data_IF_201588164201
#
_entry.id   IF_201588164201
#
_cell.length_a   1.000
_cell.length_b   1.000
_cell.length_c   1.000
_cell.angle_alpha   90.00
_cell.angle_beta   90.00
_cell.angle_gamma   90.00
#
_symmetry.space_group_name_H-M   'P 1'
#
loop_
_entity.id
_entity.type
_entity.pdbx_description
1 polymer ?
#
# COMPACT_ATOMS: atom_id res chain seq x y z
N UNK A 1 20.56 -25.96 -34.81
CA UNK A 1 19.55 -25.70 -35.88
C UNK A 1 18.73 -24.99 -34.85
N UNK A 2 18.70 -23.90 -34.55
CA UNK A 2 17.89 -22.84 -33.48
C UNK A 2 16.84 -22.36 -34.15
N UNK A 3 15.06 -22.38 -34.67
CA UNK A 3 14.45 -21.60 -34.60
C UNK A 3 13.85 -20.66 -33.95
N UNK A 4 13.91 -19.35 -33.95
CA UNK A 4 13.15 -18.31 -33.09
C UNK A 4 12.43 -17.82 -33.56
N UNK A 5 11.34 -18.19 -32.54
CA UNK A 5 9.81 -18.10 -32.72
C UNK A 5 9.78 -17.02 -32.19
N UNK A 6 9.22 -15.99 -33.64
CA UNK A 6 8.77 -14.52 -33.36
C UNK A 6 7.31 -14.23 -33.11
N UNK A 7 6.66 -14.50 -31.98
CA UNK A 7 5.59 -13.86 -31.24
C UNK A 7 4.70 -12.49 -31.79
N UNK A 8 3.76 -13.16 -32.88
CA UNK A 8 3.41 -12.08 -33.69
C UNK A 8 2.45 -11.32 -32.94
N UNK A 9 2.68 -9.91 -32.59
CA UNK A 9 1.94 -8.83 -31.77
C UNK A 9 0.92 -8.24 -32.96
N UNK A 10 -0.19 -9.25 -33.59
CA UNK A 10 -1.17 -8.91 -34.41
C UNK A 10 -2.19 -8.99 -33.77
N UNK A 11 -3.49 -8.21 -32.55
CA UNK A 11 -4.52 -8.15 -32.30
C UNK A 11 -4.64 -7.11 -31.43
N UNK A 12 -4.32 -5.66 -32.03
CA UNK A 12 -4.88 -4.34 -31.10
C UNK A 12 -5.13 -3.61 -32.81
N UNK A 13 -6.05 -4.04 -33.12
CA UNK A 13 -6.42 -2.85 -34.21
C UNK A 13 -7.82 -2.69 -34.35
N UNK A 14 -8.99 -3.29 -33.38
CA UNK A 14 -10.18 -3.45 -33.96
C UNK A 14 -11.04 -3.17 -32.55
N UNK A 15 -10.77 -1.49 -31.72
CA UNK A 15 -11.59 -1.22 -30.59
C UNK A 15 -11.91 0.41 -31.02
N UNK A 16 -11.63 1.34 -32.16
CA UNK A 16 -12.09 2.19 -32.19
C UNK A 16 -13.72 2.48 -32.90
N UNK A 17 -13.96 2.15 -32.11
CA UNK A 17 -15.55 2.37 -31.62
C UNK A 17 -16.11 3.87 -31.37
N UNK A 18 -16.45 4.54 -32.67
CA UNK A 18 -16.42 5.82 -32.01
C UNK A 18 -17.58 6.59 -30.57
N UNK A 19 -16.69 6.89 -29.66
CA UNK A 19 -17.17 7.35 -28.54
C UNK A 19 -17.75 8.53 -28.49
N UNK A 20 -19.28 8.65 -28.08
CA UNK A 20 -19.48 10.54 -28.35
C UNK A 20 -18.78 11.31 -27.75
N UNK A 21 -18.50 12.41 -28.34
CA UNK A 21 -17.62 13.75 -28.23
C UNK A 21 -18.31 14.17 -27.25
N UNK A 22 -18.25 14.27 -25.88
CA UNK A 22 -18.08 15.01 -24.71
C UNK A 22 -18.38 16.50 -24.46
N UNK A 23 -18.63 17.42 -24.44
CA UNK A 23 -18.45 18.77 -24.07
C UNK A 23 -16.96 19.07 -23.59
N UNK A 24 -16.41 19.63 -24.36
CA UNK A 24 -15.03 19.54 -24.32
C UNK A 24 -14.49 20.32 -22.47
N UNK A 25 -14.50 19.89 -21.54
CA UNK A 25 -13.73 20.39 -20.39
C UNK A 25 -12.69 21.77 -21.00
N UNK A 26 -12.42 22.39 -19.93
CA UNK A 26 -11.55 23.34 -20.09
C UNK A 26 -10.53 23.13 -19.82
N UNK A 27 -9.27 23.18 -20.62
CA UNK A 27 -7.72 22.54 -19.97
C UNK A 27 -7.24 23.34 -18.66
N UNK A 28 -7.03 22.51 -17.90
CA UNK A 28 -6.65 22.73 -16.46
C UNK A 28 -5.71 22.18 -16.65
N UNK A 29 -4.63 23.30 -15.80
CA UNK A 29 -3.31 23.02 -15.42
C UNK A 29 -3.05 23.59 -13.26
N UNK A 30 -2.78 22.17 -12.68
CA UNK A 30 -3.01 22.37 -11.21
C UNK A 30 -1.81 22.57 -10.68
N UNK A 31 -1.37 23.01 -9.93
CA UNK A 31 -0.01 22.22 -8.91
C UNK A 31 -0.72 21.44 -7.49
N UNK A 32 0.12 20.87 -7.04
CA UNK A 32 -0.06 20.06 -6.00
C UNK A 32 0.96 20.35 -5.14
N UNK A 33 1.18 20.45 -3.97
CA UNK A 33 1.85 20.13 -2.90
C UNK A 33 2.02 19.29 -1.47
N UNK A 34 2.85 18.51 -1.33
CA UNK A 34 2.93 17.59 -0.17
C UNK A 34 4.08 17.88 0.60
N UNK A 35 4.24 18.46 1.78
CA UNK A 35 5.39 18.85 2.45
C UNK A 35 4.66 18.40 3.96
N UNK A 36 5.66 17.48 4.29
CA UNK A 36 5.45 16.40 5.46
C UNK A 36 7.20 16.53 6.11
N UNK A 37 7.13 17.07 7.55
CA UNK A 37 8.12 16.95 9.01
C UNK A 37 7.81 15.65 9.20
N UNK A 38 9.18 14.73 9.13
CA UNK A 38 8.83 13.41 10.33
C UNK A 38 10.02 13.54 11.35
N UNK A 39 9.35 13.03 12.60
CA UNK A 39 10.54 12.53 13.36
C UNK A 39 10.26 11.00 14.17
N UNK A 40 10.90 9.92 13.43
CA UNK A 40 10.75 8.54 13.79
C UNK A 40 12.12 8.32 14.70
N UNK A 41 11.50 7.95 16.10
CA UNK A 41 12.33 7.29 16.78
C UNK A 41 12.44 5.44 16.95
N UNK A 42 13.58 4.86 16.85
CA UNK A 42 12.98 3.49 17.17
C UNK A 42 14.46 3.00 17.81
N UNK A 43 13.38 2.08 19.39
CA UNK A 43 14.52 1.35 19.99
C UNK A 43 13.93 0.06 19.90
N UNK A 44 14.73 -0.87 19.41
CA UNK A 44 14.59 -2.47 19.03
C UNK A 44 15.97 -3.16 19.85
N UNK A 45 15.41 -4.12 20.49
CA UNK A 45 16.42 -5.00 21.57
C UNK A 45 17.45 -5.78 20.32
N UNK A 46 17.68 -6.20 18.83
CA UNK A 46 18.30 -6.60 18.55
C UNK A 46 19.48 -5.18 18.25
N UNK A 47 19.65 -4.25 18.92
CA UNK A 47 20.47 -3.37 18.43
C UNK A 47 20.88 -2.78 19.73
N UNK A 48 22.32 -2.26 19.43
CA UNK A 48 22.62 -1.70 21.25
C UNK A 48 22.94 -0.35 20.91
N UNK A 49 22.25 0.62 20.00
CA UNK A 49 22.10 2.00 19.96
C UNK A 49 20.84 1.83 19.45
N UNK A 50 19.44 3.06 19.57
CA UNK A 50 18.42 3.45 18.93
C UNK A 50 18.69 4.12 17.82
N UNK A 51 17.54 3.63 16.81
CA UNK A 51 17.60 5.06 15.96
C UNK A 51 16.84 6.27 15.99
N UNK A 52 17.51 7.62 15.64
CA UNK A 52 16.98 8.88 15.47
C UNK A 52 16.56 9.37 13.85
N UNK A 53 15.63 9.50 13.46
CA UNK A 53 15.49 10.20 11.93
C UNK A 53 14.56 11.26 12.03
N UNK A 54 15.20 12.51 11.92
CA UNK A 54 14.05 13.45 11.35
C UNK A 54 14.02 13.88 9.59
N UNK A 55 13.44 13.65 9.01
CA UNK A 55 13.44 14.04 7.61
C UNK A 55 12.13 14.95 7.35
N UNK A 56 12.57 15.46 6.07
CA UNK A 56 11.64 16.53 5.54
C UNK A 56 11.26 16.41 4.25
N UNK A 57 10.36 16.09 3.76
CA UNK A 57 9.99 15.80 2.00
C UNK A 57 9.16 16.95 1.70
N UNK A 58 9.46 17.06 0.47
CA UNK A 58 8.98 17.93 -0.55
C UNK A 58 8.06 17.06 -1.65
N UNK A 59 6.92 17.32 -2.00
CA UNK A 59 6.44 17.11 -3.12
C UNK A 59 5.81 17.56 -3.68
N UNK A 60 5.99 18.30 -5.76
CA UNK A 60 5.49 19.03 -6.10
C UNK A 60 5.68 18.67 -7.31
N UNK A 61 3.52 18.71 -8.13
CA UNK A 61 3.57 18.10 -9.25
C UNK A 61 2.67 19.00 -9.77
N UNK A 62 2.61 18.58 -11.01
CA UNK A 62 1.83 19.18 -12.15
C UNK A 62 1.09 19.02 -12.54
N UNK A 63 -0.28 18.92 -12.13
CA UNK A 63 -1.30 17.90 -13.24
C UNK A 63 -2.17 18.53 -14.11
N UNK A 64 -2.15 18.27 -15.48
CA UNK A 64 -2.72 18.75 -16.78
C UNK A 64 -4.05 17.54 -16.66
N UNK A 65 -5.43 18.73 -17.31
CA UNK A 65 -6.55 17.93 -17.98
C UNK A 65 -6.92 18.77 -19.03
N UNK A 66 -6.76 18.02 -19.97
CA UNK A 66 -7.45 18.98 -21.66
C UNK A 66 -8.94 18.13 -21.73
N UNK A 67 -9.84 19.25 -22.34
CA UNK A 67 -10.69 19.00 -22.68
C UNK A 67 -11.43 17.73 -23.55
N UNK A 68 -10.48 17.08 -24.00
CA UNK A 68 -10.68 15.25 -24.77
C UNK A 68 -10.74 14.39 -23.75
N UNK A 69 -10.33 14.53 -22.40
CA UNK A 69 -10.22 13.60 -21.92
C UNK A 69 -9.02 12.87 -21.55
N UNK A 70 -7.98 13.41 -22.44
CA UNK A 70 -6.58 13.86 -22.06
C UNK A 70 -6.16 14.20 -20.92
N UNK A 71 -5.58 13.77 -19.86
CA UNK A 71 -4.76 13.99 -18.52
C UNK A 71 -3.71 13.56 -18.09
N UNK A 72 -2.91 14.12 -17.73
CA UNK A 72 -1.35 13.52 -16.79
C UNK A 72 -0.78 14.30 -15.34
N UNK A 73 0.28 14.37 -15.13
CA UNK A 73 0.60 14.11 -13.96
C UNK A 73 2.73 13.83 -13.96
N UNK A 74 2.86 15.07 -13.79
CA UNK A 74 4.79 14.95 -12.93
C UNK A 74 4.58 15.68 -12.02
N UNK A 75 5.04 14.72 -11.02
CA UNK A 75 5.52 14.73 -9.23
C UNK A 75 6.53 14.38 -9.12
N UNK A 76 7.52 15.48 -8.90
CA UNK A 76 8.94 15.12 -8.31
C UNK A 76 8.99 15.06 -6.87
N UNK A 77 9.79 14.84 -5.83
CA UNK A 77 10.39 14.29 -4.62
C UNK A 77 11.40 14.47 -4.09
N UNK A 78 11.44 15.61 -3.14
CA UNK A 78 12.79 15.87 -2.67
C UNK A 78 12.20 15.41 -1.01
N UNK A 79 13.68 14.34 -0.58
CA UNK A 79 13.79 14.30 1.05
C UNK A 79 14.96 14.91 1.55
N UNK A 80 14.87 15.63 2.32
CA UNK A 80 16.23 15.84 3.34
C UNK A 80 15.88 15.02 4.66
N UNK A 81 17.28 14.34 4.91
CA UNK A 81 17.49 13.82 6.30
C UNK A 81 18.10 13.89 7.28
N UNK A 82 18.48 13.87 8.20
CA UNK A 82 19.16 14.13 9.72
C UNK A 82 18.97 12.55 10.28
N UNK A 83 19.43 12.31 11.47
CA UNK A 83 19.82 11.79 12.49
C UNK A 83 20.73 10.51 12.64
N UNK A 84 20.83 9.52 13.83
CA UNK A 84 21.52 8.46 13.13
C UNK A 84 20.43 7.24 13.32
N UNK A 85 20.13 6.56 12.34
CA UNK A 85 19.58 6.11 12.11
C UNK A 85 19.96 5.04 10.27
N UNK A 86 19.70 3.43 10.10
CA UNK A 86 20.14 3.11 8.62
C UNK A 86 18.84 3.49 8.25
N UNK A 87 19.44 3.99 6.79
CA UNK A 87 17.94 4.87 6.11
C UNK A 87 17.95 2.98 4.40
N UNK A 88 19.16 2.41 4.92
CA UNK A 88 19.29 1.48 3.88
C UNK A 88 20.21 1.72 2.49
N UNK A 89 20.57 3.39 2.87
CA UNK A 89 21.35 3.93 1.76
C UNK A 89 22.30 4.30 2.43
N UNK A 90 22.81 4.85 3.48
CA UNK A 90 23.86 5.34 4.26
C UNK A 90 24.87 4.50 4.75
N UNK A 91 25.14 3.16 4.57
CA UNK A 91 25.78 2.33 5.23
C UNK A 91 25.86 2.11 6.83
N UNK A 92 24.68 2.41 7.95
CA UNK A 92 24.69 2.80 8.73
C UNK A 92 23.69 0.94 9.66
N UNK A 93 24.61 -0.04 9.02
CA UNK A 93 23.91 -1.70 9.27
C UNK A 93 23.69 -1.60 10.77
N UNK A 94 24.32 -0.75 11.63
CA UNK A 94 24.44 -1.01 13.15
C UNK A 94 23.44 -0.33 13.75
N UNK A 95 22.63 0.07 13.30
CA UNK A 95 21.35 0.89 13.82
C UNK A 95 19.94 0.18 13.32
N UNK A 96 18.72 0.89 14.34
CA UNK A 96 17.55 0.44 13.62
C UNK A 96 17.04 0.94 12.26
N UNK A 97 16.27 0.21 11.14
CA UNK A 97 16.01 1.02 10.23
C UNK A 97 15.19 1.71 10.07
N UNK A 98 15.20 2.93 9.46
CA UNK A 98 13.94 4.01 9.04
C UNK A 98 13.87 4.09 7.58
N UNK A 99 13.26 3.20 6.57
CA UNK A 99 13.51 3.66 5.40
C UNK A 99 12.59 4.83 5.12
N UNK A 100 13.24 6.04 5.24
CA UNK A 100 12.97 7.19 4.36
C UNK A 100 14.66 7.72 4.22
N UNK A 101 15.18 7.04 3.03
CA UNK A 101 16.77 7.82 2.70
C UNK A 101 16.48 9.29 2.10
N UNK A 102 17.53 9.89 2.45
CA UNK A 102 17.51 11.38 0.95
C UNK A 102 17.26 11.03 0.15
N UNK A 103 17.14 12.19 -1.05
CA UNK A 103 17.15 11.54 -2.22
C UNK A 103 16.16 12.73 -3.47
N UNK A 104 16.31 12.73 -4.35
CA UNK A 104 15.61 13.32 -5.19
C UNK A 104 15.04 12.47 -6.66
N UNK A 105 13.60 12.86 -6.90
CA UNK A 105 13.69 11.84 -7.72
C UNK A 105 11.99 11.96 -8.31
N UNK A 106 11.83 11.34 -10.14
CA UNK A 106 10.31 11.65 -9.98
C UNK A 106 9.46 10.42 -9.55
N UNK A 107 8.69 10.83 -8.78
CA UNK A 107 7.66 9.90 -8.22
C UNK A 107 6.95 9.40 -9.01
N UNK A 108 6.22 10.29 -9.43
CA UNK A 108 4.96 9.82 -10.65
C UNK A 108 5.13 10.83 -12.15
N UNK A 109 5.18 10.60 -13.49
CA UNK A 109 5.52 10.50 -14.80
C UNK A 109 4.27 10.29 -15.48
N UNK A 110 3.28 10.28 -15.59
CA UNK A 110 2.39 9.30 -16.77
C UNK A 110 1.09 10.22 -17.29
N UNK A 111 1.28 9.88 -18.42
CA UNK A 111 0.27 10.00 -19.69
C UNK A 111 -1.56 9.24 -19.91
N UNK A 112 -2.43 9.78 -19.74
CA UNK A 112 -3.34 9.02 -19.53
C UNK A 112 -4.89 9.83 -20.38
N UNK A 113 -5.90 9.45 -21.00
CA UNK A 113 -7.06 9.21 -21.25
C UNK A 113 -8.02 8.66 -20.37
N UNK A 114 -9.18 9.56 -20.27
CA UNK A 114 -10.52 9.14 -19.57
C UNK A 114 -11.49 9.68 -20.56
N UNK A 115 -12.74 8.56 -20.83
CA UNK A 115 -13.96 8.48 -21.43
C UNK A 115 -14.65 7.95 -20.61
N UNK A 116 -16.22 8.28 -21.08
CA UNK A 116 -17.62 8.15 -20.05
C UNK A 116 -17.46 6.74 -19.61
N UNK A 117 -17.22 5.91 -19.34
CA UNK A 117 -17.24 4.74 -19.39
C UNK A 117 -15.65 3.77 -18.77
N UNK A 118 -14.40 4.99 -18.93
CA UNK A 118 -13.15 4.27 -18.61
C UNK A 118 -12.17 5.12 -19.08
N UNK A 119 -10.68 4.56 -18.68
CA UNK A 119 -9.38 5.44 -19.04
C UNK A 119 -8.37 4.18 -18.86
N UNK A 120 -7.23 4.90 -19.13
CA UNK A 120 -6.15 4.39 -19.56
C UNK A 120 -5.26 5.40 -19.30
N UNK A 121 -4.20 4.56 -18.38
CA UNK A 121 -2.53 5.88 -18.20
C UNK A 121 -1.77 4.67 -18.13
N UNK A 122 -0.36 5.53 -18.98
CA UNK A 122 0.58 4.57 -19.18
C UNK A 122 2.13 5.90 -18.80
N UNK A 123 3.08 5.37 -18.07
CA UNK A 123 4.03 5.78 -17.27
C UNK A 123 3.83 5.48 -16.11
N UNK A 124 4.90 6.15 -15.17
CA UNK A 124 5.13 6.01 -13.77
C UNK A 124 3.92 6.42 -12.72
N UNK A 125 2.92 5.33 -12.33
CA UNK A 125 2.15 5.93 -11.25
C UNK A 125 2.21 5.03 -9.76
N UNK A 126 0.73 5.69 -9.34
CA UNK A 126 0.42 5.41 -8.11
C UNK A 126 -0.22 4.08 -8.00
N UNK A 127 -0.58 2.94 -8.10
CA UNK A 127 -1.35 1.83 -7.96
C UNK A 127 -1.98 1.75 -6.77
N UNK A 128 -3.48 2.08 -6.33
CA UNK A 128 -3.58 1.43 -5.05
C UNK A 128 -5.24 0.84 -5.61
N UNK A 129 -5.04 -0.92 -5.40
CA UNK A 129 -6.05 -1.62 -5.71
C UNK A 129 -6.47 -2.19 -4.04
N UNK A 130 -7.65 -2.09 -3.90
CA UNK A 130 -8.08 -2.79 -2.44
C UNK A 130 -8.21 -2.03 -1.52
N UNK A 131 -8.06 -2.06 -0.33
CA UNK A 131 -7.25 -1.68 1.19
C UNK A 131 -5.80 -2.14 0.65
N UNK A 132 -4.76 -2.34 -0.18
CA UNK A 132 -3.39 -2.14 -0.59
C UNK A 132 -2.84 -3.28 0.30
N UNK A 133 -3.68 -4.25 0.22
CA UNK A 133 -3.10 -5.52 1.34
C UNK A 133 -2.07 -6.30 -0.14
N UNK A 134 -2.12 -6.04 -1.22
CA UNK A 134 -1.80 -6.75 -2.74
C UNK A 134 -1.08 -5.17 -3.39
N UNK A 135 -1.64 -4.78 -3.79
CA UNK A 135 -1.54 -3.91 -4.62
C UNK A 135 -1.28 -2.45 -4.23
N UNK A 136 -0.13 -1.30 -3.40
CA UNK A 136 -0.48 -0.57 -2.65
C UNK A 136 1.25 0.44 -3.26
N UNK A 137 0.96 1.88 -2.42
CA UNK A 137 2.56 2.50 -2.98
C UNK A 137 3.16 2.60 -1.33
N UNK A 138 2.55 2.27 -0.34
CA UNK A 138 4.01 2.40 0.70
C UNK A 138 3.54 4.02 1.24
N UNK A 139 2.75 4.76 1.07
CA UNK A 139 2.43 6.24 1.12
C UNK A 139 2.62 6.75 2.87
N UNK A 140 2.69 6.37 3.51
CA UNK A 140 3.32 6.21 4.67
C UNK A 140 4.70 6.30 4.99
N UNK A 141 5.54 5.87 4.15
CA UNK A 141 7.19 6.11 4.15
C UNK A 141 7.21 7.79 3.41
N UNK A 142 8.33 8.37 3.66
CA UNK A 142 8.80 9.75 2.89
C UNK A 142 8.65 9.16 0.99
N UNK A 143 9.81 8.59 0.87
CA UNK A 143 9.35 7.93 -0.65
C UNK A 143 8.37 6.97 -0.76
N UNK A 144 7.67 7.18 -1.40
CA UNK A 144 6.59 6.14 -2.04
C UNK A 144 6.80 4.87 -3.07
N UNK A 145 6.57 3.93 -2.76
CA UNK A 145 6.41 2.91 -3.56
C UNK A 145 5.79 3.11 -5.41
N UNK A 146 6.12 3.69 -6.34
CA UNK A 146 5.29 3.43 -7.71
C UNK A 146 6.09 2.46 -8.50
N UNK A 147 4.87 2.65 -9.98
CA UNK A 147 4.68 1.67 -11.15
C UNK A 147 5.17 2.04 -12.28
N UNK A 148 5.97 1.73 -13.34
CA UNK A 148 6.45 2.00 -14.25
C UNK A 148 5.49 1.33 -15.21
N UNK A 149 3.84 1.52 -16.00
CA UNK A 149 3.06 0.62 -16.04
C UNK A 149 2.00 1.80 -16.93
N UNK A 150 1.67 0.41 -17.23
CA UNK A 150 -0.21 0.29 -18.20
C UNK A 150 -1.21 0.28 -17.83
N UNK A 151 -2.04 1.12 -17.27
CA UNK A 151 -3.20 1.02 -16.53
C UNK A 151 -4.36 1.21 -17.02
N UNK A 152 -5.22 0.43 -16.97
CA UNK A 152 -6.82 0.15 -17.88
C UNK A 152 -8.04 0.60 -16.94
N UNK A 153 -8.41 1.34 -16.82
CA UNK A 153 -10.28 0.74 -15.78
C UNK A 153 -11.77 0.71 -17.13
N UNK A 154 -12.50 -0.03 -16.83
CA UNK A 154 -13.48 0.17 -17.57
C UNK A 154 -14.83 0.00 -16.10
N UNK A 155 -15.53 1.04 -16.25
CA UNK A 155 -17.24 0.78 -15.66
C UNK A 155 -18.37 0.20 -16.85
N UNK A 156 -18.41 -1.11 -17.06
CA UNK A 156 -19.35 -1.40 -17.88
C UNK A 156 -21.15 -1.24 -17.54
N UNK A 157 -20.85 -0.90 -16.54
CA UNK A 157 -22.38 -0.73 -15.53
C UNK A 157 -21.90 0.41 -14.25
N UNK A 158 -23.06 1.07 -13.50
CA UNK A 158 -22.48 1.75 -12.97
C UNK A 158 -22.17 1.12 -11.34
N UNK A 159 -22.29 -0.27 -11.05
CA UNK A 159 -22.19 -1.15 -10.05
C UNK A 159 -21.12 -1.83 -10.38
N UNK A 160 -20.51 -1.94 -11.66
CA UNK A 160 -19.31 -3.00 -11.95
C UNK A 160 -18.44 -2.24 -12.51
N UNK A 161 -17.27 -2.13 -11.94
CA UNK A 161 -15.80 -1.53 -12.01
C UNK A 161 -14.84 -2.84 -12.78
N UNK A 162 -13.84 -2.73 -13.60
CA UNK A 162 -12.46 -3.91 -14.09
C UNK A 162 -11.60 -2.77 -14.21
N UNK A 163 -10.54 -3.63 -13.35
CA UNK A 163 -9.39 -2.50 -13.85
C UNK A 163 -8.24 -4.08 -13.93
N UNK A 164 -7.54 -3.26 -15.26
CA UNK A 164 -6.04 -3.97 -15.27
C UNK A 164 -5.13 -3.06 -15.46
N UNK A 165 -3.77 -4.02 -14.80
CA UNK A 165 -2.85 -3.28 -14.71
C UNK A 165 -1.15 -4.29 -15.47
N UNK A 166 -0.43 -3.67 -16.29
CA UNK A 166 0.65 -4.74 -16.49
C UNK A 166 1.87 -3.10 -16.02
N UNK A 167 2.57 -4.21 -15.19
CA UNK A 167 3.68 -3.35 -14.53
C UNK A 167 4.98 -3.87 -14.93
N UNK A 168 5.69 -3.47 -15.63
CA UNK A 168 7.35 -3.33 -16.49
C UNK A 168 8.48 -3.17 -15.12
N UNK A 169 8.18 -2.42 -14.28
CA UNK A 169 9.05 -1.97 -12.96
C UNK A 169 8.17 -1.50 -11.69
N UNK A 170 8.75 -1.92 -10.41
CA UNK A 170 8.42 -1.03 -9.12
C UNK A 170 9.41 -0.21 -8.90
N UNK A 171 9.20 0.70 -8.46
CA UNK A 171 10.35 1.34 -7.51
C UNK A 171 10.09 1.32 -6.09
N UNK A 172 10.99 1.30 -5.47
CA UNK A 172 10.86 1.13 -4.20
C UNK A 172 10.61 2.32 -3.09
N UNK A 173 10.47 2.03 -2.12
CA UNK A 173 10.64 3.30 -0.82
C UNK A 173 12.11 3.66 -0.52
N UNK A 174 13.12 2.55 -0.47
CA UNK A 174 14.43 2.67 -0.62
C UNK A 174 15.14 3.99 -1.08
N UNK A 175 14.72 4.16 -2.29
CA UNK A 175 15.08 5.50 -3.37
C UNK A 175 16.04 4.53 -4.02
N UNK A 176 16.44 5.95 -5.11
CA UNK A 176 17.52 5.29 -6.42
C UNK A 176 19.35 5.51 -5.52
N UNK A 177 18.89 5.68 -4.43
CA UNK A 177 20.93 5.31 -3.57
C UNK A 177 20.46 4.15 -2.64
N UNK A 178 19.64 3.39 -2.43
CA UNK A 178 19.70 1.93 -1.69
C UNK A 178 21.31 1.58 -2.40
N UNK A 179 21.83 1.15 -0.80
CA UNK A 179 23.15 0.17 -1.33
C UNK A 179 22.71 -1.13 -2.26
N UNK A 180 21.36 -2.03 -1.92
CA UNK A 180 21.53 -3.00 -2.53
C UNK A 180 20.16 -2.48 -3.87
N UNK A 181 20.61 -2.89 -5.30
CA UNK A 181 19.79 -2.34 -6.52
C UNK A 181 18.55 -2.80 -6.48
N UNK A 182 18.47 -4.03 -5.77
CA UNK A 182 17.06 -4.57 -5.60
C UNK A 182 16.37 -4.27 -4.66
N UNK A 183 16.68 -3.02 -3.84
CA UNK A 183 15.92 -2.22 -2.99
C UNK A 183 15.58 -0.99 -4.04
N UNK A 184 16.39 -0.57 -4.76
CA UNK A 184 16.25 0.57 -5.68
C UNK A 184 14.96 0.59 -6.35
N UNK A 185 14.87 -0.68 -7.33
CA UNK A 185 13.71 -1.03 -8.20
C UNK A 185 14.20 -2.41 -8.82
N UNK A 186 12.64 -2.45 -9.14
CA UNK A 186 12.90 -4.28 -9.61
C UNK A 186 11.88 -4.29 -10.88
N UNK A 187 12.84 -4.77 -12.22
CA UNK A 187 12.24 -4.92 -13.31
C UNK A 187 11.21 -6.48 -12.97
N UNK A 188 9.92 -6.26 -13.82
CA UNK A 188 9.22 -7.10 -13.25
C UNK A 188 8.40 -7.38 -14.76
N UNK A 189 7.07 -8.56 -14.95
CA UNK A 189 6.62 -8.69 -16.25
C UNK A 189 5.24 -9.27 -15.57
N UNK A 190 4.35 -8.29 -15.12
CA UNK A 190 3.58 -8.52 -13.94
C UNK A 190 1.92 -8.10 -14.69
N UNK A 191 0.95 -9.06 -14.51
CA UNK A 191 -0.43 -8.89 -14.98
C UNK A 191 -1.56 -8.51 -13.42
N UNK A 192 -2.46 -7.60 -13.54
CA UNK A 192 -3.60 -7.38 -12.42
C UNK A 192 -4.32 -7.79 -13.01
N UNK A 193 -5.13 -8.22 -12.67
CA UNK A 193 -6.66 -8.11 -13.12
C UNK A 193 -7.65 -8.03 -11.87
N UNK A 194 -8.59 -7.16 -11.57
CA UNK A 194 -9.55 -6.67 -10.32
C UNK A 194 -10.73 -6.48 -11.13
N UNK A 195 -11.71 -6.84 -10.53
CA UNK A 195 -13.41 -6.47 -10.47
C UNK A 195 -14.41 -6.36 -9.63
N UNK A 196 -14.75 -4.80 -9.28
CA UNK A 196 -15.70 -4.38 -8.36
C UNK A 196 -17.03 -4.75 -8.69
N UNK A 197 -18.00 -5.14 -7.69
CA UNK A 197 -19.25 -4.94 -8.27
C UNK A 197 -19.82 -4.81 -6.65
N UNK A 198 -21.03 -3.49 -6.74
CA UNK A 198 -21.68 -3.05 -5.52
C UNK A 198 -22.87 -3.14 -5.78
N UNK A 199 -23.34 -3.75 -4.54
CA UNK A 199 -24.81 -3.47 -4.65
C UNK A 199 -25.63 -2.92 -3.27
N UNK A 200 -25.82 -2.02 -3.28
CA UNK A 200 -26.49 -1.07 -2.12
C UNK A 200 -25.28 -0.67 -1.44
N UNK A 201 -25.13 -0.92 -0.05
CA UNK A 201 -23.91 -0.36 1.25
C UNK A 201 -22.43 -1.86 0.94
N UNK A 202 -22.74 -3.03 0.14
CA UNK A 202 -21.87 -4.01 -0.41
C UNK A 202 -21.01 -4.25 -1.39
N UNK A 203 -20.18 -4.72 -1.58
CA UNK A 203 -18.96 -4.70 -2.40
C UNK A 203 -18.69 -5.99 -2.66
N UNK A 204 -18.41 -7.17 -3.37
CA UNK A 204 -17.71 -7.96 -3.95
C UNK A 204 -16.86 -7.53 -5.06
N UNK A 205 -15.46 -8.17 -4.94
CA UNK A 205 -14.36 -7.86 -5.82
C UNK A 205 -13.64 -9.25 -5.92
N UNK A 206 -13.14 -9.48 -6.76
CA UNK A 206 -12.44 -10.55 -7.66
C UNK A 206 -10.65 -9.95 -8.03
N UNK A 207 -10.00 -10.66 -7.97
CA UNK A 207 -8.86 -10.48 -8.58
C UNK A 207 -7.92 -11.72 -8.73
N UNK A 208 -7.21 -11.54 -9.93
CA UNK A 208 -5.73 -12.26 -9.67
C UNK A 208 -4.96 -11.46 -10.35
N UNK A 209 -3.68 -12.07 -9.80
CA UNK A 209 -2.51 -10.68 -10.28
C UNK A 209 -1.25 -12.31 -10.28
N UNK A 210 -0.74 -11.45 -11.30
CA UNK A 210 0.45 -13.06 -11.84
C UNK A 210 1.23 -12.12 -11.93
N UNK A 211 2.36 -12.26 -10.95
CA UNK A 211 3.51 -11.35 -10.36
C UNK A 211 4.83 -12.13 -10.96
N UNK A 212 5.43 -11.51 -11.74
CA UNK A 212 6.64 -12.16 -12.58
C UNK A 212 7.95 -10.80 -12.31
N UNK A 213 9.02 -11.14 -11.03
CA UNK A 213 10.32 -10.24 -10.75
C UNK A 213 10.99 -10.93 -11.82
N UNK A 214 11.55 -9.95 -12.37
CA UNK A 214 13.20 -10.76 -13.19
C UNK A 214 14.19 -10.82 -12.29
N UNK A 215 14.53 -9.56 -11.54
CA UNK A 215 15.67 -9.51 -10.76
C UNK A 215 15.45 -10.71 -9.25
N UNK A 216 14.34 -11.17 -9.00
CA UNK A 216 14.09 -11.67 -7.63
C UNK A 216 13.14 -12.87 -8.19
N UNK A 217 13.67 -14.01 -8.52
CA UNK A 217 12.55 -14.87 -8.91
C UNK A 217 11.73 -15.63 -8.09
N UNK A 218 12.15 -15.82 -6.89
CA UNK A 218 11.52 -16.15 -5.70
C UNK A 218 10.20 -15.33 -4.96
N UNK A 219 10.32 -14.27 -5.83
CA UNK A 219 9.40 -13.24 -5.31
C UNK A 219 7.97 -13.66 -6.31
N UNK A 220 8.43 -13.97 -7.59
CA UNK A 220 7.28 -13.87 -8.45
C UNK A 220 6.79 -15.46 -7.65
N UNK A 221 4.98 -14.69 -8.24
CA UNK A 221 3.55 -15.55 -7.53
C UNK A 221 2.64 -15.00 -8.44
N UNK A 222 1.42 -15.99 -8.67
CA UNK A 222 -0.08 -16.17 -8.68
C UNK A 222 -0.69 -15.96 -7.62
N UNK A 223 -0.97 -15.17 -7.05
CA UNK A 223 -2.53 -15.23 -6.12
C UNK A 223 -3.80 -14.47 -7.24
N UNK A 224 -4.86 -15.28 -6.57
CA UNK A 224 -6.51 -15.08 -6.60
C UNK A 224 -6.85 -14.92 -5.69
N UNK A 225 -8.07 -14.17 -5.36
CA UNK A 225 -9.10 -14.03 -4.55
C UNK A 225 -10.39 -13.43 -4.77
N UNK A 226 -11.02 -13.36 -3.92
CA UNK A 226 -12.44 -12.92 -3.41
C UNK A 226 -12.77 -11.82 -2.41
N UNK A 227 -13.15 -10.72 -2.20
CA UNK A 227 -13.28 -10.02 -1.17
C UNK A 227 -14.64 -9.60 -0.95
N UNK A 228 -15.11 -9.90 -0.11
CA UNK A 228 -16.56 -9.15 0.43
C UNK A 228 -16.77 -8.08 1.41
N UNK A 229 -17.30 -6.73 0.89
CA UNK A 229 -17.10 -5.67 2.74
C UNK A 229 -18.66 -5.25 2.15
N UNK A 230 -19.14 -4.65 3.11
CA UNK A 230 -20.42 -4.04 3.70
C UNK A 230 -20.32 -3.40 4.75
N UNK A 231 -22.05 -2.56 4.73
CA UNK A 231 -21.81 -2.11 6.13
C UNK A 231 -23.53 -2.25 5.57
N UNK A 232 -24.05 -2.34 7.06
CA UNK A 232 -25.86 -1.77 7.68
C UNK A 232 -26.23 -1.14 8.72
N UNK A 233 -26.96 -0.72 8.72
CA UNK A 233 -26.99 0.44 9.37
C UNK A 233 -27.57 -0.56 11.15
N UNK A 234 -27.80 0.24 12.63
CA UNK A 234 -27.89 0.20 13.42
C UNK A 234 -28.28 1.29 13.80
N UNK A 235 -29.44 1.01 14.94
CA UNK A 235 -30.19 2.63 16.00
C UNK A 235 -28.65 2.89 16.49
N UNK A 236 -28.58 3.95 16.32
CA UNK A 236 -27.12 5.16 16.65
C UNK A 236 -26.05 4.66 16.26
N UNK A 237 -25.98 3.78 15.34
CA UNK A 237 -24.88 3.37 14.86
C UNK A 237 -24.33 2.94 13.07
N UNK A 238 -23.48 1.66 13.31
CA UNK A 238 -23.58 0.57 11.53
C UNK A 238 -22.87 -0.44 12.76
N UNK A 239 -22.91 -1.74 11.63
CA UNK A 239 -22.03 -2.56 11.32
C UNK A 239 -21.69 -2.89 10.21
N UNK A 240 -20.07 -2.72 9.82
CA UNK A 240 -19.19 -3.28 8.84
C UNK A 240 -18.74 -4.22 9.26
N UNK A 241 -18.13 -5.21 7.75
CA UNK A 241 -17.21 -6.38 7.73
C UNK A 241 -16.64 -6.30 6.26
N UNK A 242 -15.49 -6.69 6.57
CA UNK A 242 -14.49 -7.05 5.66
C UNK A 242 -14.12 -8.86 5.69
N UNK A 243 -14.78 -9.16 4.71
CA UNK A 243 -14.45 -10.84 4.35
C UNK A 243 -13.69 -11.00 3.34
N UNK A 244 -12.50 -11.72 3.20
CA UNK A 244 -11.27 -11.98 2.09
C UNK A 244 -10.98 -13.17 2.48
N UNK A 245 -11.12 -13.89 1.06
CA UNK A 245 -10.33 -15.44 1.20
C UNK A 245 -8.88 -15.02 -0.78
N UNK A 246 -7.64 -15.53 -0.20
CA UNK A 246 -6.90 -15.87 -1.79
C UNK A 246 -5.97 -16.92 -1.43
N UNK A 247 -5.44 -17.57 -2.60
CA UNK A 247 -4.61 -18.43 -3.36
C UNK A 247 -3.45 -18.03 -3.55
N UNK A 248 -2.66 -18.49 -3.03
CA UNK A 248 -1.05 -18.09 -3.96
C UNK A 248 -0.02 -19.33 -3.88
N UNK A 249 0.77 -19.20 -5.12
CA UNK A 249 1.57 -20.20 -5.54
C UNK A 249 2.18 -19.38 -6.48
N UNK A 250 4.01 -20.23 -6.33
CA UNK A 250 4.83 -19.75 -7.58
C UNK A 250 4.32 -19.64 -8.88
N UNK A 251 4.76 -18.31 -9.08
CA UNK A 251 4.85 -18.58 -11.09
C UNK A 251 5.75 -17.95 -12.22
N UNK A 252 5.64 -17.80 -13.42
CA UNK A 252 6.56 -17.55 -13.82
C UNK A 252 7.55 -17.92 -13.88
N UNK A 253 8.94 -17.38 -13.74
CA UNK A 253 10.15 -17.91 -13.11
C UNK A 253 10.58 -17.93 -12.11
N UNK A 254 9.49 -18.32 -10.70
CA UNK A 254 9.60 -18.73 -9.53
C UNK A 254 9.99 -20.20 -9.65
N UNK A 255 11.58 -20.50 -9.13
CA UNK A 255 11.97 -22.09 -8.63
C UNK A 255 10.99 -22.34 -7.09
N UNK A 256 10.29 -21.86 -6.44
CA UNK A 256 9.57 -22.16 -5.51
C UNK A 256 7.91 -23.03 -5.79
N UNK A 257 7.74 -23.91 -5.17
CA UNK A 257 6.38 -24.83 -5.46
C UNK A 257 5.93 -24.81 -4.26
N UNK A 258 4.62 -23.92 -3.90
CA UNK A 258 4.25 -23.60 -2.83
C UNK A 258 2.40 -23.49 -3.35
N UNK A 259 1.96 -23.77 -2.49
CA UNK A 259 0.65 -23.53 -2.18
C UNK A 259 0.11 -22.79 -1.41
N UNK A 260 -0.36 -21.45 -1.24
CA UNK A 260 -0.42 -21.34 0.83
C UNK A 260 -2.30 -20.04 0.60
N UNK A 261 -2.42 -20.66 1.41
CA UNK A 261 -4.23 -19.58 1.72
C UNK A 261 -3.96 -18.69 2.41
N UNK A 262 -4.82 -17.56 1.85
CA UNK A 262 -5.28 -15.94 2.77
C UNK A 262 -6.44 -16.39 2.97
N UNK A 263 -6.69 -15.67 4.71
CA UNK A 263 -8.15 -14.93 4.80
C UNK A 263 -8.05 -13.85 5.87
N UNK A 264 -9.03 -13.28 5.78
CA UNK A 264 -9.30 -12.28 7.17
C UNK A 264 -10.87 -11.78 7.32
N UNK A 265 -11.13 -12.18 8.33
CA UNK A 265 -12.44 -11.64 9.20
C UNK A 265 -12.16 -10.63 9.60
N UNK A 266 -13.06 -9.26 9.53
CA UNK A 266 -12.82 -8.23 10.20
C UNK A 266 -14.13 -7.67 10.39
N UNK A 267 -15.28 -8.00 10.98
CA UNK A 267 -15.92 -7.16 11.52
C UNK A 267 -15.70 -5.91 12.34
N UNK A 268 -16.68 -4.75 12.45
CA UNK A 268 -16.15 -3.70 13.11
C UNK A 268 -17.36 -2.79 13.12
N UNK A 269 -18.01 -2.26 14.45
CA UNK A 269 -19.08 -2.20 14.88
C UNK A 269 -18.77 -0.23 15.76
N UNK A 270 -19.35 0.49 14.29
CA UNK A 270 -19.53 1.73 15.12
C UNK A 270 -21.24 2.38 16.13
N UNK A 271 -21.05 3.10 17.46
CA UNK A 271 -21.71 3.34 17.78
C UNK A 271 -21.64 4.81 18.30
N UNK A 272 -22.37 5.95 18.59
CA UNK A 272 -22.11 6.98 18.91
C UNK A 272 -20.57 8.13 18.69
N UNK A 273 -20.06 7.29 17.22
CA UNK A 273 -18.89 7.88 16.81
C UNK A 273 -17.54 6.88 17.17
N UNK A 274 -17.71 6.32 17.71
CA UNK A 274 -16.47 5.38 18.23
C UNK A 274 -16.57 4.24 17.57
N UNK A 275 -15.99 3.09 17.05
CA UNK A 275 -15.63 2.51 15.97
C UNK A 275 -14.94 1.38 16.85
N UNK A 276 -15.90 0.10 17.51
CA UNK A 276 -14.53 -1.27 17.44
C UNK A 276 -14.50 -2.03 16.22
N UNK A 277 -13.25 -2.84 16.45
CA UNK A 277 -12.97 -3.57 15.30
C UNK A 277 -12.80 -4.89 15.96
N UNK A 278 -12.73 -6.29 15.84
CA UNK A 278 -11.70 -7.66 15.42
C UNK A 278 -11.23 -7.81 14.47
N UNK A 279 -10.21 -8.79 14.17
CA UNK A 279 -9.47 -9.22 13.02
C UNK A 279 -9.04 -10.21 13.13
N UNK A 280 -9.04 -11.48 12.25
CA UNK A 280 -8.28 -12.26 12.32
C UNK A 280 -7.78 -12.63 10.66
N UNK A 281 -6.47 -12.24 10.45
CA UNK A 281 -5.86 -12.26 9.08
C UNK A 281 -4.56 -13.62 9.42
N UNK A 282 -4.82 -14.60 8.63
CA UNK A 282 -3.69 -15.65 7.61
C UNK A 282 -3.43 -15.59 6.84
N UNK A 283 -2.08 -15.48 6.72
CA UNK A 283 -1.20 -15.62 5.86
C UNK A 283 -0.57 -17.40 6.15
N UNK A 284 -0.77 -18.15 5.14
CA UNK A 284 -0.19 -19.55 4.98
C UNK A 284 1.31 -19.84 5.15
N UNK A 285 1.74 -20.63 5.77
CA UNK A 285 3.07 -20.84 5.43
C UNK A 285 3.13 -22.69 5.80
N UNK A 286 4.97 -23.30 5.10
CA UNK A 286 5.41 -24.34 5.36
C UNK A 286 6.02 -24.75 6.36
N UNK A 287 6.96 -23.52 6.77
CA UNK A 287 8.02 -23.88 7.63
C UNK A 287 9.59 -23.65 6.61
N UNK A 288 9.20 -24.00 4.97
CA UNK A 288 10.22 -23.16 4.17
C UNK A 288 9.65 -22.16 3.55
N UNK A 289 8.44 -21.61 3.00
CA UNK A 289 7.77 -20.50 2.48
C UNK A 289 6.37 -20.35 3.56
N UNK A 290 6.35 -18.65 2.95
CA UNK A 290 5.06 -18.31 3.48
C UNK A 290 4.63 -17.74 2.10
N UNK A 291 2.96 -16.95 2.30
CA UNK A 291 2.72 -16.25 1.48
C UNK A 291 3.08 -14.72 1.41
N UNK A 292 3.23 -14.06 0.53
CA UNK A 292 4.10 -13.29 0.51
C UNK A 292 3.48 -11.89 -0.41
N UNK A 293 3.14 -10.50 -0.26
CA UNK A 293 2.50 -9.32 -0.65
C UNK A 293 4.15 -8.56 -1.27
N UNK A 294 4.79 -8.31 -1.88
CA UNK A 294 6.09 -7.67 -1.97
C UNK A 294 5.45 -6.60 -2.96
N UNK A 295 4.11 -6.21 -3.26
CA UNK A 295 3.89 -5.05 -3.93
C UNK A 295 2.60 -3.97 -3.01
N UNK A 296 2.39 -5.00 -1.73
CA UNK A 296 1.64 -4.06 -1.01
C UNK A 296 2.52 -2.97 -0.22
N UNK A 297 1.15 -1.90 0.50
CA UNK A 297 1.57 -1.37 1.59
C UNK A 297 1.51 -2.01 2.73
N UNK A 298 2.84 -2.39 3.05
CA UNK A 298 2.96 -3.34 4.09
C UNK A 298 2.86 -2.68 5.40
N UNK A 299 3.20 -1.00 5.53
CA UNK A 299 2.92 -0.73 7.24
C UNK A 299 1.63 -0.75 7.41
N UNK A 300 0.70 -0.69 7.18
CA UNK A 300 -0.58 -0.64 7.23
C UNK A 300 -1.09 -2.00 7.86
N UNK A 301 0.05 -3.15 7.58
CA UNK A 301 -1.21 -4.45 8.10
C UNK A 301 -0.12 -5.32 9.00
N UNK A 302 -0.37 -5.76 9.87
CA UNK A 302 0.41 -6.65 11.25
C UNK A 302 1.19 -5.77 11.42
N UNK A 303 0.62 -4.60 12.47
CA UNK A 303 1.68 -4.05 13.56
C UNK A 303 2.57 -3.00 12.77
N UNK A 304 2.35 -1.98 13.40
CA UNK A 304 3.49 -0.95 12.64
C UNK A 304 4.44 -0.92 13.76
N UNK A 305 5.19 -1.66 14.10
CA UNK A 305 7.02 -1.90 14.58
C UNK A 305 7.12 -2.66 13.34
N UNK A 306 6.45 -2.83 11.75
CA UNK A 306 7.30 -3.62 11.10
C UNK A 306 7.77 -5.23 11.11
N UNK A 307 7.76 -5.69 12.16
CA UNK A 307 7.85 -7.25 12.14
C UNK A 307 7.74 -7.73 11.18
N UNK A 308 6.93 -7.91 10.32
CA UNK A 308 5.90 -9.13 9.46
C UNK A 308 6.07 -8.39 8.28
N UNK A 309 6.98 -7.37 7.84
CA UNK A 309 6.63 -6.71 6.71
C UNK A 309 7.04 -7.94 5.43
N UNK A 310 8.24 -8.70 5.90
CA UNK A 310 8.37 -10.06 5.19
C UNK A 310 7.45 -11.28 6.22
N UNK A 311 6.37 -11.88 5.40
CA UNK A 311 5.61 -13.24 6.22
C UNK A 311 6.75 -14.22 6.43
N UNK A 312 6.74 -14.78 7.72
CA UNK A 312 8.08 -16.22 8.37
C UNK A 312 7.33 -16.85 7.63
N UNK A 313 8.74 -17.90 7.48
CA UNK A 313 7.90 -19.08 6.92
C UNK A 313 7.29 -20.09 7.14
N UNK A 314 6.77 -20.23 8.24
CA UNK A 314 5.95 -20.72 9.26
C UNK A 314 4.25 -20.26 9.17
N UNK A 315 4.34 -18.81 8.33
CA UNK A 315 3.23 -18.48 8.36
C UNK A 315 2.87 -17.38 9.10
N UNK A 316 1.75 -16.54 9.53
CA UNK A 316 1.26 -15.47 10.31
C UNK A 316 0.11 -15.72 10.21
N UNK A 317 -0.47 -15.71 11.37
CA UNK A 317 -2.06 -15.71 12.28
C UNK A 317 -1.97 -14.24 12.76
N UNK A 318 -2.81 -13.17 12.58
CA UNK A 318 -2.54 -12.03 13.31
C UNK A 318 -3.78 -11.98 13.56
N UNK A 319 -4.44 -11.60 14.78
CA UNK A 319 -5.88 -11.17 15.24
C UNK A 319 -5.96 -10.41 16.53
N UNK A 320 -6.39 -9.59 15.84
CA UNK A 320 -6.48 -8.03 16.66
C UNK A 320 -7.76 -7.47 16.54
N UNK A 321 -7.77 -6.50 17.79
CA UNK A 321 -8.71 -5.61 18.61
C UNK A 321 -8.55 -4.50 18.31
N UNK A 322 -9.45 -3.49 17.71
CA UNK A 322 -8.77 -2.27 17.49
C UNK A 322 -10.14 -1.43 18.51
N UNK A 323 -10.34 -0.04 18.47
CA UNK A 323 -10.89 0.90 18.84
C UNK A 323 -10.24 2.21 18.26
N UNK A 324 -11.11 3.35 17.85
CA UNK A 324 -11.35 4.48 17.36
C UNK A 324 -12.45 5.14 17.09
N UNK A 325 -12.09 6.55 17.12
CA UNK A 325 -13.06 7.58 16.76
C UNK A 325 -12.29 9.12 16.79
N UNK A 326 -13.49 9.89 17.12
CA UNK A 326 -13.38 11.40 17.12
C UNK A 326 -13.40 12.04 17.93
N UNK A 327 -12.70 13.05 18.45
CA UNK A 327 -12.72 13.68 19.85
C UNK A 327 -12.98 15.22 19.35
N UNK A 328 -14.05 15.58 20.51
CA UNK A 328 -14.53 16.91 20.59
C UNK A 328 -15.74 17.31 19.71
N UNK A 329 -16.06 18.57 19.21
CA UNK A 329 -16.65 19.15 18.52
C UNK A 329 -16.29 19.01 17.32
N UNK A 330 -16.64 19.44 16.10
CA UNK A 330 -16.35 19.77 15.06
C UNK A 330 -16.08 21.06 14.66
N UNK A 331 -14.56 21.54 14.11
CA UNK A 331 -14.19 23.06 14.10
C UNK A 331 -14.30 22.87 12.38
N UNK A 332 -14.50 23.31 11.68
CA UNK A 332 -14.34 24.12 10.50
C UNK A 332 -14.34 22.77 9.81
N UNK A 333 -14.77 21.79 9.96
CA UNK A 333 -15.15 20.56 8.80
C UNK A 333 -13.66 19.93 9.79
N UNK A 334 -13.36 20.19 10.60
CA UNK A 334 -12.17 19.85 11.15
C UNK A 334 -11.91 18.75 12.65
N UNK A 335 -11.95 17.29 12.55
CA UNK A 335 -11.98 16.46 14.02
C UNK A 335 -11.00 15.83 14.47
N UNK A 336 -9.93 16.07 16.10
CA UNK A 336 -8.97 15.10 16.20
C UNK A 336 -9.61 13.37 15.67
N UNK A 337 -9.00 12.80 15.32
CA UNK A 337 -9.12 11.44 15.26
C UNK A 337 -8.00 10.16 16.18
N UNK A 338 -8.67 9.49 16.72
CA UNK A 338 -7.41 8.51 17.08
C UNK A 338 -7.37 7.03 17.38
N UNK A 339 -6.68 6.02 17.23
CA UNK A 339 -6.85 5.23 17.26
C UNK A 339 -6.32 4.28 18.28
N UNK A 340 -6.01 2.97 18.38
CA UNK A 340 -5.66 2.04 19.23
C UNK A 340 -5.83 0.53 19.03
N UNK A 341 -4.87 -0.12 18.58
CA UNK A 341 -4.74 -1.24 18.73
C UNK A 341 -4.00 -2.23 19.11
N UNK A 342 -4.72 -3.67 19.51
CA UNK A 342 -3.66 -4.77 20.06
C UNK A 342 -3.95 -5.82 19.08
N UNK A 343 -2.58 -6.35 18.97
CA UNK A 343 -2.39 -7.53 18.10
C UNK A 343 -1.85 -8.89 18.21
N UNK A 344 -1.86 -9.99 18.51
CA UNK A 344 -1.97 -11.21 18.86
C UNK A 344 -1.29 -12.11 17.79
N UNK A 345 0.44 -11.97 17.30
CA UNK A 345 0.55 -13.11 16.71
C UNK A 345 1.18 -14.59 16.63
N UNK A 346 0.61 -15.45 15.96
CA UNK A 346 1.42 -16.65 16.06
C UNK A 346 1.85 -17.00 14.41
N UNK A 347 2.52 -18.59 14.41
CA UNK A 347 2.96 -19.22 13.11
C UNK A 347 1.40 -19.91 13.22
N UNK A 348 1.48 -19.66 11.79
CA UNK A 348 0.62 -20.65 10.93
C UNK A 348 0.48 -21.96 11.07
N UNK A 349 1.97 -22.24 10.93
CA UNK A 349 2.34 -23.74 10.98
C UNK A 349 3.24 -23.92 12.77
N UNK A 350 2.86 -25.03 13.30
CA UNK A 350 2.95 -25.24 14.80
C UNK A 350 2.78 -24.15 15.77
N UNK A 351 1.80 -23.71 15.73
CA UNK A 351 1.55 -22.47 16.23
C UNK A 351 2.19 -21.74 17.70
N UNK A 352 3.22 -21.91 17.11
CA UNK A 352 4.28 -20.83 17.58
C UNK A 352 3.78 -19.50 18.33
N UNK A 353 4.00 -18.85 19.71
CA UNK A 353 3.88 -17.62 19.97
C UNK A 353 4.67 -16.77 19.25
N UNK A 354 4.63 -15.42 18.50
CA UNK A 354 5.85 -14.39 17.92
C UNK A 354 5.64 -13.10 18.48
N UNK A 355 4.67 -12.80 19.43
CA UNK A 355 4.43 -11.99 20.07
C UNK A 355 3.38 -11.32 20.37
N UNK A 356 3.09 -10.04 20.76
CA UNK A 356 2.32 -8.72 20.72
C UNK A 356 2.22 -7.49 20.33
N UNK A 357 1.23 -6.68 20.16
CA UNK A 357 1.61 -5.36 19.57
C UNK A 357 0.67 -4.72 19.84
N UNK A 358 1.24 -3.39 20.78
CA UNK A 358 -0.11 -2.29 20.98
C UNK A 358 0.40 -1.17 20.03
N UNK A 359 -0.20 -0.62 19.54
CA UNK A 359 -0.35 0.64 18.64
C UNK A 359 -1.48 1.69 19.01
N UNK A 360 -1.03 2.96 19.15
CA UNK A 360 -2.19 4.34 18.91
C UNK A 360 -1.45 5.32 18.47
N UNK A 361 -2.53 5.73 17.71
CA UNK A 361 -2.51 7.37 16.88
C UNK A 361 -3.04 8.03 17.75
N UNK A 362 -2.82 9.52 17.46
CA UNK A 362 -3.76 10.71 17.31
C UNK A 362 -3.41 11.72 16.13
N UNK A 363 -4.24 12.08 15.47
CA UNK A 363 -4.19 13.25 14.58
C UNK A 363 -4.82 14.51 14.45
N UNK A 364 -4.06 15.22 14.48
CA UNK A 364 -4.76 16.71 14.46
C UNK A 364 -5.06 17.58 13.64
N UNK A 365 -6.11 17.52 12.86
CA UNK A 365 -6.36 18.94 11.79
C UNK A 365 -6.24 20.18 12.38
N UNK A 366 -4.73 20.99 11.96
CA UNK A 366 -4.82 22.00 12.57
C UNK A 366 -5.44 23.20 11.60
N UNK A 367 -5.16 23.00 10.77
CA UNK A 367 -5.58 24.35 9.30
C UNK A 367 -6.18 23.22 8.04
N UNK A 368 -6.94 23.83 6.77
CA UNK A 368 -7.23 23.50 5.71
C UNK A 368 -6.04 23.08 5.19
N UNK A 369 -5.78 21.80 4.67
CA UNK A 369 -4.65 20.91 4.37
C UNK A 369 -2.96 20.63 5.29
N UNK A 370 -3.51 21.41 6.39
CA UNK A 370 -2.38 21.01 7.39
C UNK A 370 -2.70 20.03 8.76
N UNK A 371 -1.97 19.24 8.96
CA UNK A 371 -2.62 18.36 10.28
C UNK A 371 -1.14 17.92 10.82
N UNK A 372 -1.21 17.15 12.30
CA UNK A 372 -0.36 16.58 12.69
C UNK A 372 -0.36 15.63 13.36
N UNK A 373 0.48 14.17 13.31
CA UNK A 373 0.22 13.23 13.65
C UNK A 373 1.22 12.82 14.69
N UNK A 374 0.71 12.26 16.07
CA UNK A 374 1.74 11.46 16.78
C UNK A 374 1.37 9.73 16.78
N UNK A 375 2.16 8.85 16.59
CA UNK A 375 1.85 7.43 16.19
C UNK A 375 2.85 6.68 17.14
N UNK A 376 2.53 5.67 18.03
CA UNK A 376 3.60 4.44 18.67
C UNK A 376 2.94 3.22 18.46
N UNK A 377 4.16 2.31 18.46
CA UNK A 377 4.26 0.93 18.54
C UNK A 377 5.07 0.54 19.51
N UNK A 378 4.44 -1.03 19.97
CA UNK A 378 5.06 -0.86 21.07
C UNK A 378 5.28 -2.57 21.08
N UNK A 379 5.87 -3.36 20.79
CA UNK A 379 5.90 -4.91 19.96
C UNK A 379 6.57 -5.37 21.21
N UNK A 380 6.12 -6.35 21.69
CA UNK A 380 6.70 -7.83 22.35
C UNK A 380 7.24 -8.96 21.92
N UNK A 381 8.16 -9.05 22.11
CA UNK A 381 9.08 -10.54 21.18
C UNK A 381 8.35 -11.63 22.14
N UNK A 382 7.80 -12.88 21.52
CA UNK A 382 7.86 -14.50 22.43
C UNK A 382 8.04 -15.47 21.05
N UNK A 383 9.40 -15.72 20.67
CA UNK A 383 9.72 -16.59 19.97
C UNK A 383 10.27 -15.97 18.62
N UNK A 384 9.78 -14.83 17.96
CA UNK A 384 9.96 -14.05 17.15
C UNK A 384 10.76 -12.89 17.14
N UNK A 385 11.45 -12.20 16.26
CA UNK A 385 12.15 -11.10 16.61
C UNK A 385 12.81 -10.68 17.56
N UNK A 386 12.73 -9.06 17.99
CA UNK A 386 12.91 -8.45 19.28
C UNK A 386 12.42 -7.49 19.51
N UNK A 387 11.51 -7.09 21.16
CA UNK A 387 11.41 -6.13 21.46
C UNK A 387 11.64 -4.65 20.75
N UNK A 388 10.56 -4.22 20.12
CA UNK A 388 10.46 -2.83 19.75
C UNK A 388 10.16 -1.80 19.81
N UNK A 389 10.45 -0.82 20.23
CA UNK A 389 9.43 0.28 20.44
C UNK A 389 9.77 1.36 19.10
N UNK A 390 8.26 1.82 18.61
CA UNK A 390 8.20 2.81 17.70
C UNK A 390 7.73 4.13 18.01
N UNK A 391 8.36 5.46 17.89
CA UNK A 391 7.41 6.73 18.18
C UNK A 391 7.86 7.56 16.71
N UNK A 392 6.40 8.08 16.18
CA UNK A 392 6.84 9.21 15.36
C UNK A 392 5.88 10.16 15.53
N UNK A 393 6.28 11.30 15.11
CA UNK A 393 5.55 12.86 15.05
C UNK A 393 5.60 13.16 13.69
N UNK A 394 4.64 13.60 13.58
CA UNK A 394 4.59 13.95 12.08
C UNK A 394 3.34 15.52 11.98
N UNK A 395 4.23 16.59 10.82
CA UNK A 395 3.12 17.45 10.61
C UNK A 395 3.51 17.45 9.03
N UNK A 396 2.44 17.45 8.72
CA UNK A 396 1.92 17.41 7.09
C UNK A 396 0.79 18.20 6.72
N UNK A 397 1.87 19.06 5.16
CA UNK A 397 0.56 20.05 4.67
C UNK A 397 0.29 20.01 3.48
N UNK A 398 -0.50 19.33 2.52
CA UNK A 398 -1.29 19.67 1.64
C UNK A 398 -2.05 20.09 0.84
N UNK A 399 -1.66 20.83 -0.10
CA UNK A 399 -2.28 21.94 -0.69
C UNK A 399 -2.35 21.89 -2.31
N UNK A 400 -3.66 22.46 -3.16
CA UNK A 400 -3.99 21.94 -4.69
C UNK A 400 -3.81 23.72 -5.23
N UNK A 401 -3.60 24.13 -6.08
CA UNK A 401 -3.70 25.22 -6.87
C UNK A 401 -4.07 25.60 -8.07
#
# INVERSE_FOLDING_TARGET
MCVPSVLRLSMLAACCAAWPLQAAEPRRLTTEWDLRLRHEQVDDAAFARDADATTLRLRAGLRMAAGNGLHGLLEAEAIAAAGAYNSGANGRGDLPQVVDPRGIEFNQAWLGWKGGRGGIALGRQRLLFDNQRWIGNSGWRQNEQAFDALSMEIAPRKDLALRYAFLERVHRVNGDDALDPRARERALSTHLFNAAWKHGRQQLGGYAYLHEDRDVASASSATWGLRWSGSSALSGGSLAWTLETARQRGHGNSPLRYSHAYWLAEPAITLHGITARAGWEHLGGDGSHALQAPLATLHAFNGWADKFLVTPAAGLEDRYLGLGGHVGRERAGMRPAWQLAWHDYRADRGHAHYGSEWNASLSLPLAKGLSATAKLADYRADGFARDTRKLWLQVEYRGVR
#
